data_IF_165041418495
#
_entry.id   IF_165041418495
#
_cell.length_a   1.000
_cell.length_b   1.000
_cell.length_c   1.000
_cell.angle_alpha   90.00
_cell.angle_beta   90.00
_cell.angle_gamma   90.00
#
_symmetry.space_group_name_H-M   'P 1'
#
loop_
_entity.id
_entity.type
_entity.pdbx_description
1 polymer ?
#
# COMPACT_ATOMS: atom_id res chain seq x y z
N UNK A 1 13.85 -10.22 9.25
CA UNK A 1 12.55 -11.04 9.72
C UNK A 1 13.77 -11.91 10.75
N UNK A 2 12.93 -12.26 12.11
CA UNK A 2 13.40 -12.75 12.96
C UNK A 2 13.15 -14.13 13.21
N UNK A 3 11.60 -14.51 12.98
CA UNK A 3 10.63 -15.72 12.60
C UNK A 3 9.91 -15.96 12.02
N UNK A 4 9.48 -16.86 11.17
CA UNK A 4 8.45 -17.24 10.13
C UNK A 4 7.66 -18.41 10.70
N UNK A 5 6.52 -18.32 10.75
CA UNK A 5 5.63 -19.62 11.61
C UNK A 5 4.48 -19.49 9.89
N UNK A 6 4.26 -20.71 9.89
CA UNK A 6 2.42 -21.42 9.35
C UNK A 6 1.87 -20.03 9.48
N UNK A 7 1.56 -19.35 10.43
CA UNK A 7 0.35 -18.76 11.03
C UNK A 7 0.80 -16.94 11.04
N UNK A 8 2.54 -16.92 10.40
CA UNK A 8 2.70 -15.58 10.22
C UNK A 8 4.23 -15.04 10.66
N UNK A 9 4.30 -14.14 10.02
CA UNK A 9 6.13 -13.84 10.71
C UNK A 9 5.97 -12.76 11.76
N UNK A 10 7.41 -12.93 12.91
CA UNK A 10 8.21 -11.79 13.38
C UNK A 10 8.83 -11.55 12.89
N UNK A 11 9.10 -9.75 12.94
CA UNK A 11 9.91 -8.89 12.26
C UNK A 11 10.60 -8.51 13.71
N UNK A 12 11.95 -7.66 13.95
CA UNK A 12 12.63 -7.09 14.65
C UNK A 12 12.66 -6.06 13.93
N UNK A 13 11.83 -4.74 14.49
CA UNK A 13 12.22 -3.52 14.19
C UNK A 13 13.60 -3.03 15.12
N UNK A 14 14.06 -1.65 14.46
CA UNK A 14 14.93 -0.75 15.44
C UNK A 14 14.23 -0.28 16.76
N UNK A 15 15.04 0.00 17.60
CA UNK A 15 14.54 0.34 19.17
C UNK A 15 13.99 -0.67 19.59
N UNK A 16 13.82 -2.02 19.36
CA UNK A 16 13.91 -3.10 19.97
C UNK A 16 12.86 -3.40 20.27
N UNK A 17 12.03 -3.35 19.32
CA UNK A 17 9.83 -3.16 19.17
C UNK A 17 10.03 -4.18 18.13
N UNK A 18 8.81 -5.40 18.42
CA UNK A 18 8.74 -6.47 17.49
C UNK A 18 7.89 -6.23 16.85
N UNK A 19 7.68 -6.07 15.49
CA UNK A 19 6.38 -6.02 14.48
C UNK A 19 6.08 -7.67 14.30
N UNK A 20 4.91 -8.08 14.36
CA UNK A 20 3.51 -9.11 13.87
C UNK A 20 3.48 -9.16 12.87
N UNK A 21 3.73 -9.93 11.37
CA UNK A 21 2.91 -9.74 10.26
C UNK A 21 1.91 -11.21 10.76
N UNK A 22 0.80 -11.01 10.41
CA UNK A 22 -0.34 -12.03 9.86
C UNK A 22 -0.32 -12.93 9.05
N UNK A 23 0.00 -14.60 8.51
CA UNK A 23 -0.22 -14.79 7.44
C UNK A 23 -1.34 -14.51 6.02
N UNK A 24 -2.42 -14.28 6.86
CA UNK A 24 -3.58 -13.75 6.40
C UNK A 24 -3.31 -12.06 5.65
N UNK A 25 -2.55 -11.33 6.31
CA UNK A 25 -1.94 -10.07 5.88
C UNK A 25 -0.39 -10.21 4.73
N UNK A 26 -0.14 -11.23 4.60
CA UNK A 26 1.27 -11.36 4.18
C UNK A 26 0.77 -11.38 2.47
N UNK A 27 -0.59 -11.36 1.85
CA UNK A 27 -0.56 -11.07 0.52
C UNK A 27 -2.10 -10.83 0.33
N UNK A 28 -2.65 -10.51 -0.65
CA UNK A 28 -4.05 -9.83 -1.14
C UNK A 28 -4.78 -10.95 -1.79
N UNK A 29 -4.19 -12.47 -1.50
CA UNK A 29 -4.49 -13.91 -1.74
C UNK A 29 -4.45 -14.67 -0.33
N UNK A 30 -5.45 -15.29 -0.31
CA UNK A 30 -5.23 -15.75 1.03
C UNK A 30 -4.02 -17.11 0.98
N UNK A 31 -2.84 -16.80 2.10
CA UNK A 31 -1.87 -17.01 2.15
C UNK A 31 -2.50 -18.17 3.00
N UNK A 32 -2.15 -19.58 2.83
CA UNK A 32 -2.24 -20.92 3.94
C UNK A 32 -0.56 -21.50 4.49
N UNK A 33 -0.04 -20.58 3.85
CA UNK A 33 1.67 -20.70 4.75
C UNK A 33 2.72 -19.79 4.40
N UNK A 34 2.92 -18.99 5.80
CA UNK A 34 3.54 -17.55 5.29
C UNK A 34 5.19 -18.02 5.08
N UNK A 35 5.58 -19.28 5.60
CA UNK A 35 6.98 -20.17 4.81
C UNK A 35 7.11 -19.96 4.10
N UNK A 36 6.51 -19.72 2.78
CA UNK A 36 6.52 -19.64 1.31
C UNK A 36 6.76 -18.41 0.58
N UNK A 37 6.18 -17.29 1.31
CA UNK A 37 6.38 -16.01 0.85
C UNK A 37 7.46 -15.68 1.91
N UNK A 38 7.30 -15.53 3.07
CA UNK A 38 8.29 -15.03 4.02
C UNK A 38 9.24 -15.72 4.00
N UNK A 39 10.62 -15.25 3.92
CA UNK A 39 11.96 -15.72 4.54
C UNK A 39 12.73 -15.19 5.84
N UNK A 40 13.00 -16.05 6.64
CA UNK A 40 14.14 -15.69 7.92
C UNK A 40 15.06 -15.02 7.30
N UNK A 41 15.29 -13.74 7.69
CA UNK A 41 16.61 -12.52 7.48
C UNK A 41 16.10 -11.85 6.55
N UNK A 42 15.25 -12.07 5.70
CA UNK A 42 14.59 -11.15 4.44
C UNK A 42 13.81 -10.01 5.39
N UNK A 43 14.32 -8.84 4.45
CA UNK A 43 13.03 -7.23 4.52
C UNK A 43 12.26 -7.51 3.82
N UNK A 44 10.62 -7.42 4.84
CA UNK A 44 9.49 -7.22 4.51
C UNK A 44 9.12 -5.94 4.34
N UNK A 45 8.82 -5.38 2.97
CA UNK A 45 8.06 -3.67 3.43
C UNK A 45 6.86 -4.30 3.54
N UNK A 46 6.09 -3.35 4.70
CA UNK A 46 4.65 -3.70 5.38
C UNK A 46 4.12 -2.32 5.64
N UNK A 47 2.88 -2.60 5.49
CA UNK A 47 2.43 -1.23 6.36
C UNK A 47 2.16 -1.28 7.67
N UNK A 48 2.42 -0.32 8.33
CA UNK A 48 1.95 -0.35 9.40
C UNK A 48 0.04 -0.08 9.92
N UNK A 49 -0.55 -0.77 10.62
CA UNK A 49 -2.00 -1.00 10.88
C UNK A 49 -2.08 -0.51 12.79
N UNK A 50 -1.29 -0.87 13.39
CA UNK A 50 -1.33 -0.68 14.93
C UNK A 50 -0.27 -0.74 15.62
N UNK A 51 0.03 -0.17 16.95
CA UNK A 51 0.79 -0.67 17.64
C UNK A 51 0.00 -0.91 19.41
N UNK A 52 0.86 -1.76 20.09
CA UNK A 52 0.28 -2.32 20.89
C UNK A 52 1.28 -1.65 22.18
N UNK A 53 1.05 -0.80 22.87
CA UNK A 53 1.94 0.05 23.42
C UNK A 53 1.97 -0.52 24.56
N UNK A 54 1.65 -1.81 25.11
CA UNK A 54 1.42 -2.31 26.39
C UNK A 54 3.00 -3.08 26.26
N UNK A 55 2.78 -3.75 24.91
CA UNK A 55 3.95 -4.96 24.53
C UNK A 55 4.99 -4.62 23.95
N UNK A 56 4.71 -3.41 23.42
CA UNK A 56 5.38 -2.84 22.59
C UNK A 56 5.90 -3.43 20.80
N UNK A 57 4.18 -4.38 20.59
CA UNK A 57 4.07 -5.29 19.19
C UNK A 57 3.62 -3.96 18.28
N UNK A 58 4.37 -3.87 17.30
CA UNK A 58 3.37 -3.37 16.24
C UNK A 58 2.83 -4.61 15.11
N UNK A 59 1.68 -4.20 14.53
CA UNK A 59 0.52 -5.12 13.56
C UNK A 59 1.44 -4.23 12.44
N UNK A 60 1.79 -5.24 11.20
CA UNK A 60 2.10 -5.07 9.98
C UNK A 60 1.74 -5.59 9.17
N UNK A 61 1.11 -5.52 7.88
CA UNK A 61 0.44 -5.89 7.10
C UNK A 61 0.64 -5.39 5.59
N UNK A 62 0.60 -6.31 4.94
CA UNK A 62 1.47 -6.33 3.48
C UNK A 62 0.18 -5.80 2.49
N UNK A 63 -1.24 -6.05 2.44
CA UNK A 63 -2.48 -5.68 1.63
C UNK A 63 -3.04 -4.45 1.92
N UNK A 64 -2.75 -3.69 2.99
CA UNK A 64 -2.95 -1.95 3.85
C UNK A 64 -1.60 -1.37 2.69
N UNK A 65 -0.17 -2.26 2.25
CA UNK A 65 0.51 -1.29 1.46
C UNK A 65 -0.15 -1.22 -0.20
N UNK A 66 -0.44 -2.76 -0.43
CA UNK A 66 -0.80 -2.81 -2.15
C UNK A 66 -2.44 -1.75 -2.40
N UNK A 67 -3.15 -1.47 -1.07
CA UNK A 67 -4.28 -0.74 -1.40
C UNK A 67 -3.76 0.37 -0.94
N UNK A 68 -3.10 0.95 -0.29
CA UNK A 68 -2.38 2.42 -0.42
C UNK A 68 -1.81 2.61 -1.32
N UNK A 69 -1.36 2.07 -2.65
CA UNK A 69 -0.56 2.56 -3.87
C UNK A 69 -1.58 2.29 -5.11
N UNK A 70 -3.22 1.65 -4.50
CA UNK A 70 -3.94 1.29 -5.63
C UNK A 70 -4.42 2.94 -5.71
N UNK A 71 -5.09 3.57 -4.40
CA UNK A 71 -5.32 4.80 -3.96
C UNK A 71 -4.45 6.14 -4.39
N UNK A 72 -3.20 6.20 -4.69
CA UNK A 72 -2.68 7.18 -5.12
C UNK A 72 -2.19 6.97 -6.19
N UNK A 73 -2.31 5.84 -6.83
CA UNK A 73 -2.27 6.01 -8.55
C UNK A 73 -3.80 6.78 -8.95
N UNK A 74 -4.71 6.05 -8.69
CA UNK A 74 -5.76 7.10 -9.02
C UNK A 74 -6.38 8.53 -8.78
N UNK A 75 -5.29 8.57 -7.71
CA UNK A 75 -5.81 10.12 -7.23
C UNK A 75 -4.94 10.72 -8.42
N UNK A 76 -4.12 10.33 -8.86
CA UNK A 76 -2.91 10.78 -9.83
C UNK A 76 -3.12 10.85 -10.99
N UNK A 77 -4.10 10.16 -11.75
CA UNK A 77 -5.01 9.97 -13.00
C UNK A 77 -5.98 11.24 -13.02
N UNK A 78 -7.23 11.02 -11.82
CA UNK A 78 -7.85 12.09 -12.07
C UNK A 78 -7.43 13.66 -11.95
N UNK A 79 -6.55 13.88 -11.35
CA UNK A 79 -6.01 14.94 -11.63
C UNK A 79 -5.24 15.93 -12.42
N UNK A 80 -4.72 14.23 -13.44
CA UNK A 80 -4.23 14.55 -14.99
C UNK A 80 -5.65 15.43 -15.97
N UNK A 81 -6.65 14.48 -15.46
CA UNK A 81 -7.77 14.46 -16.86
C UNK A 81 -8.45 16.32 -16.33
N UNK A 82 -8.68 16.22 -15.24
CA UNK A 82 -9.01 17.57 -15.32
C UNK A 82 -8.46 19.38 -15.55
N UNK A 83 -6.99 18.72 -15.59
CA UNK A 83 -6.53 20.27 -16.25
C UNK A 83 -6.17 20.22 -17.81
N UNK A 84 -6.37 19.33 -18.21
CA UNK A 84 -6.41 19.04 -19.62
C UNK A 84 -7.41 19.36 -20.66
N UNK A 85 -9.03 19.05 -19.80
CA UNK A 85 -10.14 18.88 -20.96
C UNK A 85 -10.81 20.00 -21.04
N UNK A 86 -10.49 21.06 -19.71
CA UNK A 86 -10.99 22.62 -19.75
C UNK A 86 -10.58 23.39 -20.71
N UNK A 87 -8.85 23.12 -21.21
CA UNK A 87 -8.48 24.22 -21.80
C UNK A 87 -8.74 23.97 -23.38
N UNK A 88 -9.41 22.88 -23.83
CA UNK A 88 -9.35 22.72 -25.50
C UNK A 88 -11.03 22.86 -25.59
N UNK A 89 -11.95 22.00 -24.74
CA UNK A 89 -13.37 22.37 -25.15
C UNK A 89 -13.73 24.15 -25.55
N UNK A 90 -13.20 24.70 -24.25
CA UNK A 90 -13.73 25.83 -24.39
C UNK A 90 -13.14 27.09 -25.23
N UNK A 91 -11.94 26.48 -26.02
CA UNK A 91 -10.86 27.08 -26.89
C UNK A 91 -11.13 27.09 -28.29
N UNK A 92 -12.02 25.52 -28.44
CA UNK A 92 -12.38 25.38 -29.76
C UNK A 92 -13.68 26.07 -30.07
N UNK A 93 -14.65 25.86 -29.13
CA UNK A 93 -16.04 26.61 -29.22
C UNK A 93 -16.00 27.54 -29.33
N UNK A 94 -15.06 29.04 -28.60
CA UNK A 94 -14.99 30.25 -28.92
C UNK A 94 -14.20 30.68 -30.15
N UNK A 95 -13.15 29.80 -30.57
CA UNK A 95 -12.77 30.48 -31.93
C UNK A 95 -14.07 29.74 -33.11
N UNK A 96 -14.88 28.86 -33.43
CA UNK A 96 -15.68 28.57 -33.86
C UNK A 96 -17.01 29.74 -34.60
N UNK A 97 -17.25 30.23 -33.25
CA UNK A 97 -17.93 31.53 -33.45
C UNK A 97 -17.70 32.93 -33.62
N UNK A 98 -16.53 33.23 -33.32
CA UNK A 98 -16.03 33.91 -33.73
C UNK A 98 -15.36 34.33 -35.85
N UNK A 99 -15.64 33.67 -36.03
CA UNK A 99 -15.24 33.09 -37.56
C UNK A 99 -16.12 32.53 -38.47
N UNK A 100 -16.95 33.86 -38.42
CA UNK A 100 -17.95 34.04 -40.18
C UNK A 100 -18.72 35.64 -39.78
#
# INVERSE_FOLDING_TARGET
>A
MTAVDAKGATVELADGVEGYLRASEASRDRVEDATLVLSVGDEVEAKFTGVDRKNRVVSLSVRAKDEAEEKDAIATVNKQEDANFSNNAMAEAFKAAKGE
#
